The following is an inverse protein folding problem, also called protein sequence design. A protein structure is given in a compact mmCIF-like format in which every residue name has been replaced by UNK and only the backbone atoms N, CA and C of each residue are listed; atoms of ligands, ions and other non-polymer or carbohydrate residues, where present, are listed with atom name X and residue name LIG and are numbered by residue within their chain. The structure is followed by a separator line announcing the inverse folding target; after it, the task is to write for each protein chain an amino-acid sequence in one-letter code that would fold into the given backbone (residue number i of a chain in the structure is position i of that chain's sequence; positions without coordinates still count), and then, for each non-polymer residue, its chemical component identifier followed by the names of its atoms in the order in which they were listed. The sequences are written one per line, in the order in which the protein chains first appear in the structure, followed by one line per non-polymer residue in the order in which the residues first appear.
data_IF_970669495505
#
_entry.id   IF_970669495505
#
_cell.length_a   1.000
_cell.length_b   1.000
_cell.length_c   1.000
_cell.angle_alpha   90.00
_cell.angle_beta   90.00
_cell.angle_gamma   90.00
#
_symmetry.space_group_name_H-M   'P 1'
#
loop_
_entity.id
_entity.type
_entity.pdbx_description
1 polymer ?
#
# COMPACT_ATOMS: atom_id res chain seq x y z
N UNK A 1 1.41 5.40 -22.79
CA UNK A 1 2.17 5.58 -21.10
C UNK A 1 1.96 4.82 -20.40
N UNK A 2 2.24 3.82 -19.59
CA UNK A 2 1.91 2.73 -18.26
C UNK A 2 1.69 3.23 -17.44
N UNK A 3 0.64 3.59 -16.48
CA UNK A 3 0.75 4.46 -15.25
C UNK A 3 1.26 3.10 -14.66
N UNK A 4 2.02 2.48 -13.84
CA UNK A 4 2.61 1.72 -13.17
C UNK A 4 2.96 1.80 -11.73
N UNK A 5 1.64 0.95 -11.15
CA UNK A 5 1.70 1.26 -9.79
C UNK A 5 2.32 0.04 -8.73
N UNK A 6 3.42 0.65 -8.40
CA UNK A 6 4.08 -0.44 -7.41
C UNK A 6 4.07 -0.46 -5.97
N UNK A 7 3.76 -1.97 -5.84
CA UNK A 7 3.27 -1.97 -4.17
C UNK A 7 4.25 -2.93 -3.50
N UNK A 8 3.98 -2.66 -2.10
CA UNK A 8 5.38 -2.56 -1.21
C UNK A 8 4.09 -3.15 -0.05
N UNK A 9 4.68 -4.49 0.57
CA UNK A 9 4.60 -5.23 1.65
C UNK A 9 5.40 -5.75 2.71
N UNK A 10 5.68 -5.24 3.53
CA UNK A 10 6.54 -5.87 4.71
C UNK A 10 5.77 -5.32 6.44
N UNK A 11 6.66 -6.17 7.17
CA UNK A 11 6.19 -6.21 8.51
C UNK A 11 7.57 -5.89 8.94
N UNK A 12 7.84 -4.50 10.11
CA UNK A 12 8.67 -4.32 11.14
C UNK A 12 8.24 -3.24 12.34
N UNK A 13 9.67 -2.90 12.71
CA UNK A 13 9.52 -1.82 13.58
C UNK A 13 9.02 -0.45 12.82
N UNK A 14 8.19 0.62 13.45
CA UNK A 14 7.56 2.17 13.39
C UNK A 14 8.04 2.61 12.28
N UNK A 15 9.86 2.75 12.62
CA UNK A 15 11.04 3.08 12.29
C UNK A 15 12.07 2.40 10.95
N UNK A 16 10.72 1.66 10.27
CA UNK A 16 11.22 0.24 9.05
C UNK A 16 11.72 1.36 8.02
N UNK A 17 12.59 1.42 6.88
CA UNK A 17 12.78 2.30 5.86
C UNK A 17 12.38 1.64 5.22
N UNK A 18 11.28 2.79 4.01
CA UNK A 18 10.65 2.11 2.90
C UNK A 18 10.98 2.00 1.91
N UNK A 19 12.64 2.06 1.81
CA UNK A 19 13.17 1.82 0.57
C UNK A 19 13.95 0.50 -0.11
N UNK A 20 13.77 -0.55 1.85
CA UNK A 20 14.66 -1.51 1.30
C UNK A 20 13.55 -3.05 0.90
N UNK A 21 12.12 -2.53 0.77
CA UNK A 21 11.14 -3.67 0.31
C UNK A 21 11.46 -3.89 -1.17
N UNK A 22 11.60 -4.63 -1.57
CA UNK A 22 11.04 -5.05 -3.12
C UNK A 22 9.39 -5.27 -3.26
N UNK A 23 9.49 -4.71 -4.55
CA UNK A 23 7.60 -4.52 -4.94
C UNK A 23 7.38 -6.24 -4.69
N UNK A 24 6.08 -6.05 -4.21
CA UNK A 24 5.70 -7.65 -4.27
C UNK A 24 4.56 -7.77 -4.99
N UNK A 25 3.55 -6.42 -5.46
CA UNK A 25 3.00 -6.47 -7.08
C UNK A 25 3.17 -5.31 -7.64
N UNK A 26 2.33 -5.61 -8.62
CA UNK A 26 2.73 -4.32 -9.74
C UNK A 26 1.84 -4.17 -10.30
N UNK A 27 0.91 -2.68 -10.31
CA UNK A 27 -0.73 -2.75 -11.31
C UNK A 27 -0.71 -1.20 -12.15
N UNK A 28 -1.37 -1.94 -13.16
CA UNK A 28 -1.82 -0.77 -14.44
C UNK A 28 -2.95 0.43 -13.94
N UNK A 29 -3.86 -0.28 -13.31
CA UNK A 29 -4.97 0.41 -12.63
C UNK A 29 -4.60 1.05 -10.99
N UNK A 30 -5.58 2.08 -11.01
CA UNK A 30 -5.00 2.73 -9.12
C UNK A 30 -6.55 1.46 -8.98
N UNK A 31 -7.45 0.81 -9.34
CA UNK A 31 -8.42 0.10 -9.01
C UNK A 31 -7.53 -1.17 -8.45
N UNK A 32 -6.53 -1.71 -9.21
CA UNK A 32 -5.70 -2.94 -8.91
C UNK A 32 -4.82 -2.90 -7.63
N UNK A 33 -4.34 -1.46 -7.78
CA UNK A 33 -3.71 -1.42 -6.67
C UNK A 33 -4.15 -1.22 -5.22
N UNK A 34 -5.37 -0.37 -5.40
CA UNK A 34 -6.42 -0.58 -4.17
C UNK A 34 -6.93 -1.97 -3.70
N UNK A 35 -7.16 -2.68 -4.48
CA UNK A 35 -7.54 -3.79 -4.41
C UNK A 35 -6.37 -4.93 -3.96
N UNK A 36 -4.75 -4.58 -3.98
CA UNK A 36 -3.72 -4.74 -3.32
C UNK A 36 -3.82 -4.51 -1.91
N UNK A 37 -4.09 -3.12 -1.31
CA UNK A 37 -3.99 -3.05 -0.10
C UNK A 37 -5.28 -3.34 0.89
N UNK A 38 -6.76 -3.71 -0.08
CA UNK A 38 -7.80 -4.68 0.69
C UNK A 38 -6.88 -6.10 1.18
N UNK A 39 -6.51 -6.40 0.39
CA UNK A 39 -6.22 -8.14 0.16
C UNK A 39 -5.31 -8.50 1.38
N UNK A 40 -4.39 -7.46 1.74
CA UNK A 40 -3.30 -7.02 2.63
C UNK A 40 -3.74 -6.79 3.82
N UNK A 41 -4.58 -5.31 4.08
CA UNK A 41 -4.81 -5.42 5.15
C UNK A 41 -6.24 -6.39 5.66
N UNK A 42 -6.67 -6.62 4.89
CA UNK A 42 -7.82 -7.87 5.34
C UNK A 42 -7.01 -9.46 5.89
N UNK A 43 -6.13 -9.71 5.30
CA UNK A 43 -5.01 -10.61 5.46
C UNK A 43 -4.81 -10.88 7.02
N UNK A 44 -4.93 -9.41 7.65
CA UNK A 44 -4.32 -9.18 9.20
C UNK A 44 -5.66 -8.60 10.04
N UNK A 45 -7.00 -8.49 9.49
CA UNK A 45 -7.80 -7.99 10.08
C UNK A 45 -7.96 -6.63 10.22
N UNK A 46 -7.21 -5.51 9.31
CA UNK A 46 -7.31 -4.40 9.58
C UNK A 46 -8.06 -3.67 8.57
N UNK A 47 -8.98 -4.42 7.92
CA UNK A 47 -9.70 -3.80 6.94
C UNK A 47 -10.77 -2.61 7.12
N UNK A 48 -10.40 -1.64 6.45
CA UNK A 48 -11.59 -0.01 6.54
C UNK A 48 -11.63 0.49 5.13
N UNK A 49 -12.78 0.59 5.15
CA UNK A 49 -13.52 0.99 4.48
C UNK A 49 -12.85 2.45 3.64
N UNK A 50 -12.56 3.56 4.69
CA UNK A 50 -12.31 4.53 4.60
C UNK A 50 -11.00 4.50 4.04
N UNK A 51 -10.00 3.84 4.95
CA UNK A 51 -8.94 3.99 4.31
C UNK A 51 -8.83 3.44 2.33
N UNK A 52 -9.50 2.69 2.02
CA UNK A 52 -9.42 2.35 0.85
C UNK A 52 -10.18 3.25 -0.04
N UNK A 53 -11.38 3.60 0.47
CA UNK A 53 -11.55 4.90 -0.35
C UNK A 53 -10.90 6.28 -0.20
N UNK A 54 -10.00 6.35 0.56
CA UNK A 54 -9.26 7.67 0.58
C UNK A 54 -7.63 6.95 -0.18
N UNK A 55 -7.20 6.09 0.19
CA UNK A 55 -6.27 5.35 -0.88
C UNK A 55 -6.46 5.52 -2.70
N UNK A 56 -7.56 5.64 -2.77
CA UNK A 56 -7.95 5.21 -4.37
C UNK A 56 -8.27 6.75 -4.86
N UNK A 57 -8.55 7.82 -3.98
CA UNK A 57 -8.56 9.08 -4.36
C UNK A 57 -7.70 9.64 -4.43
N UNK A 58 -6.51 9.00 -3.69
CA UNK A 58 -5.21 9.91 -3.72
C UNK A 58 -4.23 9.42 -5.05
N UNK A 59 -4.08 7.57 -5.31
CA UNK A 59 -3.85 7.06 -6.37
C UNK A 59 -4.53 7.80 -7.63
N UNK A 60 -5.96 7.99 -7.94
CA UNK A 60 -5.94 8.63 -9.17
C UNK A 60 -5.89 9.73 -9.35
N UNK A 61 -4.94 10.24 -8.73
CA UNK A 61 -4.34 11.98 -8.41
C UNK A 61 -2.88 11.50 -9.14
N UNK A 62 -2.19 10.10 -9.05
CA UNK A 62 -1.37 10.01 -9.43
C UNK A 62 -0.38 10.45 -7.65
N UNK A 63 -1.03 10.30 -6.83
CA UNK A 63 -0.39 10.60 -5.27
C UNK A 63 0.06 8.75 -5.00
N UNK A 64 1.38 9.29 -3.98
CA UNK A 64 1.76 7.59 -3.37
C UNK A 64 1.35 7.58 -2.52
N UNK A 65 0.76 6.75 -2.16
CA UNK A 65 -0.32 6.34 -1.01
C UNK A 65 0.53 5.32 0.08
N UNK A 66 1.07 5.61 1.61
CA UNK A 66 1.87 4.89 2.47
C UNK A 66 1.01 4.78 4.18
N UNK A 67 0.90 3.23 4.11
CA UNK A 67 0.19 3.33 5.46
C UNK A 67 0.88 2.32 6.10
N UNK A 68 0.52 2.80 7.72
CA UNK A 68 1.23 1.65 8.64
C UNK A 68 0.21 1.25 9.55
N UNK A 69 -0.26 0.09 10.00
CA UNK A 69 -0.58 -0.28 11.21
C UNK A 69 -0.61 -1.23 12.06
N UNK A 70 -0.56 -1.05 13.38
CA UNK A 70 -0.41 -1.79 14.22
C UNK A 70 -0.91 -3.74 14.60
N UNK A 71 0.03 -4.22 14.59
CA UNK A 71 -0.38 -5.80 14.24
C UNK A 71 0.06 -6.21 15.81
N UNK A 72 -0.50 -7.11 16.29
CA UNK A 72 0.09 -7.55 17.91
C UNK A 72 1.18 -7.56 17.83
N UNK A 73 1.65 -7.28 19.24
CA UNK A 73 2.92 -7.54 20.09
C UNK A 73 3.93 -6.41 19.38
N UNK A 74 3.53 -5.52 19.31
CA UNK A 74 4.68 -4.02 18.54
C UNK A 74 4.89 -3.77 17.02
N UNK A 75 4.50 -5.21 16.45
CA UNK A 75 4.69 -4.83 14.88
C UNK A 75 3.84 -3.95 14.61
N UNK A 76 4.79 -3.20 13.40
CA UNK A 76 3.63 -2.79 12.08
C UNK A 76 3.43 -3.33 11.03
N UNK A 77 2.40 -3.18 10.36
CA UNK A 77 2.42 -3.62 8.89
C UNK A 77 2.69 -1.98 7.82
N UNK A 78 3.16 -2.28 7.39
CA UNK A 78 3.73 -1.34 5.98
C UNK A 78 2.87 -1.77 4.79
N UNK A 79 2.33 -0.87 4.38
CA UNK A 79 1.77 -0.34 2.78
C UNK A 79 2.11 0.58 1.97
N UNK A 80 2.57 0.27 1.59
CA UNK A 80 3.12 1.50 -0.22
C UNK A 80 2.64 1.13 -1.57
N UNK A 81 2.01 2.15 -2.06
CA UNK A 81 1.76 2.38 -3.28
C UNK A 81 2.73 3.28 -3.82
N UNK A 82 3.52 3.17 -5.46
CA UNK A 82 4.39 4.33 -5.68
C UNK A 82 3.38 4.07 -7.48
N UNK A 83 3.10 5.63 -7.66
CA UNK A 83 2.68 5.99 -9.02
C UNK A 83 4.31 5.80 -9.60
N UNK A 84 4.69 5.04 -10.62
CA UNK A 84 5.70 5.73 -11.43
C UNK A 84 4.74 6.19 -12.81
N UNK A 85 5.29 7.73 -12.10
CA UNK A 85 5.46 8.33 -13.61
C UNK A 85 5.87 8.10 -14.64
N UNK A 86 5.65 7.80 -15.81
CA UNK A 86 6.85 8.15 -16.57
C UNK A 86 7.18 9.40 -17.31
#
# INVERSE_FOLDING_TARGET
MSNLWRCYSWQGPADAPTDMAEPVENWTSPEGAVEFLRRELSAHGLYSKSVLVSALADLRKGERVKLSRELDGRSLLHLVVVPEAA
#
